data_IF_444247705588
#
_entry.id   IF_444247705588
#
_cell.length_a   1.000
_cell.length_b   1.000
_cell.length_c   1.000
_cell.angle_alpha   90.00
_cell.angle_beta   90.00
_cell.angle_gamma   90.00
#
_symmetry.space_group_name_H-M   'P 1'
#
loop_
_entity.id
_entity.type
_entity.pdbx_description
1 polymer ?
#
# COMPACT_ATOMS: atom_id res chain seq x y z
N UNK A 1 -20.62 -36.21 -0.26
CA UNK A 1 -19.40 -35.56 -0.72
C UNK A 1 -18.97 -34.12 -0.25
N UNK A 2 -18.30 -33.87 1.00
CA UNK A 2 -18.46 -32.65 1.78
C UNK A 2 -17.62 -31.85 1.16
N UNK A 3 -18.11 -30.42 0.91
CA UNK A 3 -18.28 -29.26 0.37
C UNK A 3 -16.85 -28.68 1.38
N UNK A 4 -15.76 -28.11 1.10
CA UNK A 4 -14.81 -27.89 2.12
C UNK A 4 -15.56 -26.74 2.14
N UNK A 5 -15.85 -26.26 3.30
CA UNK A 5 -16.66 -24.70 3.49
C UNK A 5 -15.34 -24.05 3.44
N UNK A 6 -14.43 -23.90 4.28
CA UNK A 6 -12.96 -23.27 4.16
C UNK A 6 -12.57 -22.68 3.01
N UNK A 7 -12.36 -23.90 1.76
CA UNK A 7 -12.07 -23.65 0.30
C UNK A 7 -13.23 -22.57 -0.35
N UNK A 8 -14.16 -22.45 -0.12
CA UNK A 8 -15.49 -21.58 -1.01
C UNK A 8 -15.83 -20.14 -0.17
N UNK A 9 -15.03 -20.28 1.35
CA UNK A 9 -14.93 -18.81 1.81
C UNK A 9 -13.46 -17.97 1.45
N UNK A 10 -12.66 -19.07 1.05
CA UNK A 10 -11.43 -18.24 0.63
C UNK A 10 -11.61 -18.04 -0.86
N UNK A 11 -12.11 -18.85 -1.69
CA UNK A 11 -12.96 -18.28 -2.78
C UNK A 11 -13.71 -17.32 -3.03
N UNK A 12 -13.91 -16.96 -2.43
CA UNK A 12 -14.92 -16.04 -2.47
C UNK A 12 -14.40 -14.85 -1.74
N UNK A 13 -13.27 -14.58 -0.79
CA UNK A 13 -12.63 -13.72 -0.67
C UNK A 13 -11.66 -12.96 -1.55
N UNK A 14 -11.12 -13.82 -2.42
CA UNK A 14 -10.21 -14.01 -3.97
C UNK A 14 -10.68 -12.72 -4.61
N UNK A 15 -12.31 -12.65 -4.64
CA UNK A 15 -12.95 -12.35 -5.93
C UNK A 15 -12.82 -10.54 -6.27
N UNK A 16 -12.18 -10.15 -5.10
CA UNK A 16 -11.45 -8.76 -5.61
C UNK A 16 -9.89 -8.51 -5.49
N UNK A 17 -9.44 -8.70 -6.86
CA UNK A 17 -8.01 -8.35 -7.21
C UNK A 17 -7.75 -6.95 -6.69
N UNK A 18 -6.46 -6.72 -6.03
CA UNK A 18 -6.47 -5.45 -5.67
C UNK A 18 -6.76 -4.37 -6.94
N UNK A 19 -7.66 -3.43 -6.24
CA UNK A 19 -7.99 -2.31 -7.24
C UNK A 19 -6.87 -1.86 -8.24
N UNK A 20 -6.68 -1.52 -9.64
CA UNK A 20 -6.40 -1.36 -10.24
C UNK A 20 -5.66 -0.39 -10.25
N UNK A 21 -6.37 0.65 -9.65
CA UNK A 21 -5.58 1.91 -8.89
C UNK A 21 -5.55 1.95 -7.37
N UNK A 22 -4.78 2.34 -6.30
CA UNK A 22 -5.13 3.14 -5.21
C UNK A 22 -4.35 3.92 -4.49
N UNK A 23 -4.10 4.09 -3.68
CA UNK A 23 -3.33 5.59 -3.10
C UNK A 23 -3.02 4.58 -1.93
N UNK A 24 -1.59 5.20 -1.56
CA UNK A 24 -0.54 4.59 -0.39
C UNK A 24 -0.68 5.70 0.43
N UNK A 25 -1.21 5.50 2.00
CA UNK A 25 -1.28 6.25 2.95
C UNK A 25 -0.09 6.01 3.69
N UNK A 26 0.82 6.73 3.78
CA UNK A 26 2.27 6.26 4.72
C UNK A 26 2.03 7.90 5.96
N UNK A 27 2.20 6.88 6.99
CA UNK A 27 2.19 7.73 8.49
C UNK A 27 3.15 6.98 8.93
N UNK A 28 3.77 7.71 10.71
CA UNK A 28 4.92 7.46 11.49
C UNK A 28 4.42 5.69 11.48
N UNK A 29 5.09 4.70 10.77
CA UNK A 29 5.46 3.66 11.36
C UNK A 29 4.21 2.95 10.72
N UNK A 30 3.53 3.29 9.68
CA UNK A 30 2.11 2.78 9.15
C UNK A 30 2.49 2.85 7.40
N UNK A 31 2.13 2.51 6.90
CA UNK A 31 1.71 1.93 5.17
C UNK A 31 0.66 1.23 4.69
N UNK A 32 -0.18 1.48 4.83
CA UNK A 32 -1.68 1.10 3.94
C UNK A 32 -2.00 1.53 2.89
N UNK A 33 -2.61 0.60 2.46
CA UNK A 33 -3.57 0.99 0.77
C UNK A 33 -4.91 1.37 1.16
N UNK A 34 -5.36 2.41 0.54
CA UNK A 34 -6.62 2.97 0.93
C UNK A 34 -7.44 3.25 -0.70
N UNK A 35 -8.34 3.11 -1.07
CA UNK A 35 -9.81 3.98 -2.37
C UNK A 35 -9.27 5.12 -2.78
N UNK A 36 -8.89 5.72 -3.67
CA UNK A 36 -9.20 7.32 -4.40
C UNK A 36 -10.48 8.12 -3.24
N UNK A 37 -11.54 7.14 -2.52
CA UNK A 37 -12.11 7.84 -2.53
C UNK A 37 -12.28 7.82 -0.72
N UNK A 38 -11.60 7.10 -0.08
CA UNK A 38 -10.76 6.94 1.21
C UNK A 38 -9.53 8.04 1.37
N UNK A 39 -8.68 8.27 0.23
CA UNK A 39 -7.96 9.29 -0.40
C UNK A 39 -8.22 10.41 0.28
N UNK A 40 -9.39 11.24 -0.72
CA UNK A 40 -9.91 12.63 -1.04
C UNK A 40 -10.84 12.58 -0.01
N UNK A 41 -11.24 11.58 0.83
CA UNK A 41 -11.92 11.91 2.37
C UNK A 41 -11.05 12.35 3.58
N UNK A 42 -9.94 11.98 3.12
CA UNK A 42 -8.81 11.95 4.62
C UNK A 42 -8.44 13.39 3.95
N UNK A 43 -7.71 13.78 3.02
CA UNK A 43 -7.35 14.99 2.40
C UNK A 43 -8.52 16.04 2.92
N UNK A 44 -9.56 16.10 2.27
CA UNK A 44 -10.64 16.76 3.06
C UNK A 44 -10.61 17.19 4.40
N UNK A 45 -10.42 15.85 5.12
CA UNK A 45 -10.87 15.99 6.81
C UNK A 45 -9.38 16.94 7.06
N UNK A 46 -8.44 16.29 6.83
CA UNK A 46 -7.26 16.82 6.92
C UNK A 46 -6.61 18.66 6.74
N UNK A 47 -7.61 19.21 5.58
CA UNK A 47 -7.66 20.28 5.43
C UNK A 47 -8.82 21.10 5.88
N UNK A 48 -9.35 20.65 7.21
CA UNK A 48 -10.28 21.69 7.94
C UNK A 48 -9.43 22.30 8.85
N UNK A 49 -10.34 23.59 9.19
CA UNK A 49 -9.91 24.28 10.38
C UNK A 49 -10.95 23.83 11.37
N UNK A 50 -10.53 23.52 12.71
CA UNK A 50 -9.36 22.49 12.96
C UNK A 50 -9.39 21.48 12.48
N UNK A 51 -8.19 21.19 12.44
CA UNK A 51 -7.70 19.93 11.35
C UNK A 51 -8.34 18.71 12.75
N UNK A 52 -9.31 17.85 12.77
CA UNK A 52 -9.40 16.75 13.42
C UNK A 52 -8.68 15.78 13.91
N UNK A 53 -7.99 15.52 15.42
CA UNK A 53 -7.22 15.07 15.82
C UNK A 53 -6.81 13.54 15.60
N UNK A 54 -7.91 12.92 15.62
CA UNK A 54 -7.95 11.90 15.00
C UNK A 54 -9.28 11.42 13.61
N UNK A 55 -8.33 10.44 12.91
CA UNK A 55 -9.08 10.25 11.09
C UNK A 55 -9.21 8.34 11.39
N UNK A 56 -10.55 8.01 11.02
CA UNK A 56 -11.74 6.92 11.06
C UNK A 56 -11.69 6.73 9.80
N UNK A 57 -11.34 5.48 8.90
CA UNK A 57 -11.33 4.71 7.64
C UNK A 57 -11.56 3.46 7.23
N UNK A 58 -11.54 2.87 6.52
CA UNK A 58 -11.27 1.56 5.96
C UNK A 58 -10.24 1.33 5.08
N UNK A 59 -9.51 0.93 4.82
CA UNK A 59 -8.15 0.32 4.09
C UNK A 59 -8.82 -0.65 2.84
N UNK A 60 -7.98 -0.92 1.93
CA UNK A 60 -8.53 -1.71 0.51
C UNK A 60 -8.85 -3.17 1.12
N UNK A 61 -7.87 -3.66 2.62
CA UNK A 61 -8.42 -4.72 3.30
C UNK A 61 -9.80 -5.23 4.11
N UNK A 62 -10.33 -4.16 4.13
CA UNK A 62 -11.66 -3.81 4.44
C UNK A 62 -11.21 -3.61 5.92
N UNK A 63 -9.98 -3.78 6.84
CA UNK A 63 -9.52 -3.06 8.03
C UNK A 63 -10.18 -1.90 8.36
N UNK A 64 -10.69 -1.48 9.72
CA UNK A 64 -10.50 -0.38 10.48
C UNK A 64 -9.86 0.23 10.95
N UNK A 65 -9.11 1.21 10.45
CA UNK A 65 -8.07 2.26 10.65
C UNK A 65 -8.63 3.24 11.88
N UNK A 66 -7.70 3.14 12.94
CA UNK A 66 -7.98 4.73 13.55
C UNK A 66 -6.05 5.21 13.77
N UNK A 67 -6.44 6.78 13.09
CA UNK A 67 -4.63 7.20 13.57
C UNK A 67 -4.93 8.42 13.75
N UNK A 68 -3.73 9.23 14.26
CA UNK A 68 -3.96 10.87 14.49
C UNK A 68 -3.98 11.17 13.40
N UNK A 69 -3.89 12.51 13.18
CA UNK A 69 -3.61 13.06 11.66
C UNK A 69 -2.73 13.88 11.67
N UNK A 70 -2.12 14.15 13.12
CA UNK A 70 -0.31 14.66 12.74
C UNK A 70 0.63 13.39 12.58
N UNK A 71 -0.18 12.33 12.68
CA UNK A 71 0.85 11.19 12.04
C UNK A 71 0.87 11.04 10.56
N UNK A 72 0.06 11.14 9.87
CA UNK A 72 0.16 11.27 8.33
C UNK A 72 0.80 11.97 7.66
N UNK A 73 2.32 11.51 6.91
CA UNK A 73 3.38 12.41 6.44
C UNK A 73 2.97 12.38 5.16
N UNK A 74 2.05 11.58 4.06
CA UNK A 74 1.90 11.75 3.00
C UNK A 74 0.84 10.58 2.07
N UNK A 75 -0.25 10.69 1.37
CA UNK A 75 -0.86 10.29 0.82
C UNK A 75 -0.56 10.44 -0.61
N UNK A 76 -0.04 8.96 -1.49
CA UNK A 76 0.48 8.57 -2.48
C UNK A 76 -0.36 8.47 -3.29
N UNK A 77 -0.70 8.47 -4.37
CA UNK A 77 -1.13 8.17 -5.85
C UNK A 77 -0.69 6.64 -5.90
N UNK A 78 -0.93 5.72 -6.37
CA UNK A 78 -0.53 4.00 -6.70
C UNK A 78 -1.02 3.78 -7.92
N UNK A 79 -0.70 3.96 -9.40
CA UNK A 79 -1.41 3.52 -10.61
C UNK A 79 -0.59 2.56 -11.50
N UNK A 80 -1.01 1.22 -11.92
CA UNK A 80 -1.00 0.32 -12.99
C UNK A 80 0.49 0.83 -13.26
N UNK A 81 0.40 2.14 -14.26
CA UNK A 81 1.35 2.52 -15.23
C UNK A 81 2.57 3.37 -13.68
N UNK A 82 2.33 3.42 -12.80
CA UNK A 82 3.48 4.20 -11.64
C UNK A 82 4.35 2.97 -11.41
N UNK A 83 3.65 1.77 -10.77
CA UNK A 83 3.91 0.17 -10.37
C UNK A 83 4.78 -0.46 -11.41
N UNK A 84 4.19 -0.40 -12.79
CA UNK A 84 4.85 -1.13 -13.66
C UNK A 84 6.49 -0.36 -14.50
N UNK A 85 6.38 1.14 -14.18
CA UNK A 85 7.63 2.16 -14.04
C UNK A 85 8.56 1.70 -12.90
N UNK A 86 7.79 1.08 -11.96
CA UNK A 86 8.82 1.19 -10.28
C UNK A 86 9.72 -0.10 -10.78
N UNK A 87 8.51 -1.40 -10.95
CA UNK A 87 9.39 -2.78 -11.06
C UNK A 87 10.13 -2.78 -12.70
N UNK A 88 10.24 -1.95 -13.34
CA UNK A 88 10.84 -1.58 -14.41
C UNK A 88 12.61 -1.10 -14.29
N UNK A 89 12.03 0.08 -12.70
CA UNK A 89 13.62 0.59 -12.31
C UNK A 89 14.11 -0.24 -11.35
N UNK A 90 13.47 -1.00 -10.59
CA UNK A 90 13.87 -2.02 -9.80
C UNK A 90 14.43 -3.34 -10.63
N UNK A 91 14.06 -3.63 -11.60
CA UNK A 91 14.82 -4.81 -12.24
C UNK A 91 16.13 -4.08 -13.08
N UNK A 92 16.07 -2.95 -13.28
CA UNK A 92 17.02 -2.33 -14.44
C UNK A 92 18.86 -2.12 -12.59
N UNK A 93 18.41 -1.42 -11.64
CA UNK A 93 19.16 -1.45 -10.29
C UNK A 93 19.56 -2.79 -9.83
N UNK A 94 18.58 -3.56 -9.90
CA UNK A 94 18.96 -5.12 -9.54
C UNK A 94 19.97 -5.60 -10.75
N UNK A 95 19.73 -5.44 -12.05
CA UNK A 95 20.34 -6.21 -12.85
C UNK A 95 21.91 -5.04 -12.74
N UNK A 96 21.99 -3.85 -12.64
CA UNK A 96 23.24 -2.77 -12.65
C UNK A 96 24.19 -3.45 -11.07
N UNK A 97 23.44 -3.70 -10.06
CA UNK A 97 24.04 -4.15 -9.26
C UNK A 97 24.82 -5.81 -9.55
N UNK A 98 23.93 -6.43 -9.91
CA UNK A 98 24.34 -8.12 -10.13
C UNK A 98 26.10 -8.05 -11.28
N UNK A 99 25.91 -6.62 -12.38
CA UNK A 99 27.12 -6.38 -13.40
C UNK A 99 28.19 -5.45 -12.48
N UNK A 100 27.87 -5.19 -11.49
CA UNK A 100 29.08 -4.73 -10.60
C UNK A 100 28.88 -4.82 -9.43
N UNK A 101 28.76 -5.99 -8.72
CA UNK A 101 28.48 -6.18 -7.46
C UNK A 101 30.09 -5.38 -6.89
N UNK A 102 29.40 -5.11 -5.12
CA UNK A 102 30.14 -4.04 -4.42
C UNK A 102 31.11 -4.76 -3.75
N UNK A 103 32.30 -4.08 -4.40
CA UNK A 103 33.83 -4.45 -3.99
C UNK A 103 33.98 -5.56 -2.53
N UNK A 104 33.38 -5.10 -1.58
CA UNK A 104 33.09 -5.89 0.05
C UNK A 104 31.72 -6.65 0.06
N UNK A 105 31.28 -7.95 -0.58
CA UNK A 105 30.75 -8.54 -0.26
C UNK A 105 31.57 -9.92 0.60
N UNK A 106 31.24 -9.65 1.77
CA UNK A 106 31.73 -10.64 3.32
C UNK A 106 31.18 -12.21 3.20
N UNK A 107 30.87 -12.57 1.85
CA UNK A 107 30.30 -13.76 1.99
C UNK A 107 30.75 -14.73 1.01
N UNK A 108 31.23 -14.52 0.50
CA UNK A 108 32.16 -15.20 -0.98
C UNK A 108 33.36 -16.21 0.19
N UNK A 109 33.12 -17.47 0.72
CA UNK A 109 33.80 -18.45 1.04
C UNK A 109 33.64 -19.50 0.47
#
# INVERSE_FOLDING_TARGET
MTINRIRALLAEATTTGPPRDYHWLTAKGLGVPVSAATARAIERQLAREPAPEWLTFRDLSGSRIRIRAALIERLTECTAAQRAADRAFQRAREKEEREDPPFDSPWEE
#
